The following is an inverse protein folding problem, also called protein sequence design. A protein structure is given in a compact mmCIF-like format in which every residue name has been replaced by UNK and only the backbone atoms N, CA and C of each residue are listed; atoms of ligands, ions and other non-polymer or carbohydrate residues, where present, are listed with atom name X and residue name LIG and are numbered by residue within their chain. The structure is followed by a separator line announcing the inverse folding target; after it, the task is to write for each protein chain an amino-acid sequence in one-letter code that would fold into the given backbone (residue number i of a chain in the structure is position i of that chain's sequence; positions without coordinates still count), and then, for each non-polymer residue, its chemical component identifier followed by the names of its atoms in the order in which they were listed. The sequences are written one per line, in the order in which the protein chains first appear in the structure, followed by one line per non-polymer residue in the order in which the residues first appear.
data_IF_188761515087
#
_entry.id   IF_188761515087
#
_cell.length_a   1.000
_cell.length_b   1.000
_cell.length_c   1.000
_cell.angle_alpha   90.00
_cell.angle_beta   90.00
_cell.angle_gamma   90.00
#
_symmetry.space_group_name_H-M   'P 1'
#
loop_
_entity.id
_entity.type
_entity.pdbx_description
1 polymer ?
#
# COMPACT_ATOMS: atom_id res chain seq x y z
N UNK A 1 -3.16 -30.76 49.52
CA UNK A 1 -3.30 -32.06 49.15
C UNK A 1 -3.11 -33.03 49.74
N UNK A 2 -1.94 -33.81 49.99
CA UNK A 2 -1.78 -35.10 50.88
C UNK A 2 -1.68 -34.66 51.98
N UNK A 3 -1.50 -33.71 52.98
CA UNK A 3 -1.57 -33.41 54.12
C UNK A 3 -2.70 -33.44 54.76
N UNK A 4 -3.87 -32.34 53.51
CA UNK A 4 -5.25 -32.67 53.65
C UNK A 4 -6.09 -34.16 53.92
N UNK A 5 -5.97 -34.86 52.91
CA UNK A 5 -6.10 -36.05 52.82
C UNK A 5 -5.99 -36.78 54.31
N UNK A 6 -5.03 -36.59 54.73
CA UNK A 6 -3.91 -37.37 55.96
C UNK A 6 -4.81 -36.44 57.68
N UNK A 7 -5.53 -35.65 57.49
CA UNK A 7 -6.39 -35.14 58.38
C UNK A 7 -7.45 -35.49 58.36
N UNK A 8 -7.84 -35.62 57.01
CA UNK A 8 -9.20 -36.38 56.91
C UNK A 8 -9.08 -37.86 57.38
N UNK A 9 -8.09 -38.39 57.76
CA UNK A 9 -8.69 -39.78 57.93
C UNK A 9 -7.55 -40.97 57.72
N UNK A 10 -7.48 -40.15 55.81
CA UNK A 10 -6.90 -41.37 54.98
C UNK A 10 -5.50 -42.36 55.34
N UNK A 11 -5.22 -43.01 55.03
CA UNK A 11 -4.33 -44.11 55.40
C UNK A 11 -3.16 -44.10 54.18
N UNK A 12 -2.20 -44.10 54.71
CA UNK A 12 -1.14 -43.54 53.82
C UNK A 12 -1.08 -44.16 52.00
N UNK A 13 -1.23 -45.27 52.49
CA UNK A 13 -1.77 -46.45 50.70
C UNK A 13 -2.63 -45.68 50.37
N UNK A 14 -4.11 -45.15 50.56
CA UNK A 14 -5.05 -45.01 49.86
C UNK A 14 -4.77 -43.39 49.49
N UNK A 15 -4.05 -42.62 50.28
CA UNK A 15 -3.32 -41.17 49.70
C UNK A 15 -2.55 -41.96 48.10
N UNK A 16 -1.61 -43.04 48.79
CA UNK A 16 -0.76 -43.19 47.89
C UNK A 16 -1.22 -43.63 46.27
N UNK A 17 -2.29 -44.42 46.28
CA UNK A 17 -2.83 -44.80 45.37
C UNK A 17 -3.50 -43.51 44.96
N UNK A 18 -4.45 -42.78 45.31
CA UNK A 18 -4.70 -41.80 44.70
C UNK A 18 -4.66 -40.79 44.48
N UNK A 19 -2.97 -40.41 44.97
CA UNK A 19 -2.38 -39.63 43.89
C UNK A 19 -1.41 -39.74 42.88
N UNK A 20 -1.63 -41.44 42.87
CA UNK A 20 -0.36 -42.07 42.35
C UNK A 20 0.46 -41.97 42.27
N UNK A 21 1.57 -42.01 43.42
CA UNK A 21 2.54 -41.91 43.75
C UNK A 21 3.02 -43.01 45.17
N UNK A 22 4.27 -43.04 45.22
CA UNK A 22 4.43 -44.09 46.33
C UNK A 22 4.37 -43.61 47.64
N UNK A 23 4.04 -44.89 48.46
CA UNK A 23 4.15 -44.49 50.11
C UNK A 23 5.38 -43.51 50.75
N UNK A 24 6.33 -44.22 50.30
CA UNK A 24 7.81 -42.97 50.58
C UNK A 24 7.68 -41.96 50.42
N UNK A 25 6.68 -41.51 48.99
CA UNK A 25 7.02 -39.78 48.84
C UNK A 25 5.79 -38.94 49.78
N UNK A 26 4.70 -39.98 49.83
CA UNK A 26 3.60 -39.14 50.84
C UNK A 26 3.96 -38.96 52.31
N UNK A 27 4.80 -40.23 52.88
CA UNK A 27 5.49 -40.00 54.01
C UNK A 27 7.00 -39.07 53.94
N UNK A 28 7.36 -39.07 53.33
CA UNK A 28 8.44 -37.97 52.94
C UNK A 28 7.53 -37.00 52.72
N UNK A 29 6.71 -36.26 52.45
CA UNK A 29 5.69 -34.88 51.91
C UNK A 29 4.83 -34.68 53.79
N UNK A 30 4.35 -35.44 54.10
CA UNK A 30 4.01 -35.33 55.48
C UNK A 30 4.94 -34.62 56.71
N UNK A 31 5.94 -35.26 56.40
CA UNK A 31 7.27 -35.26 57.25
C UNK A 31 8.20 -33.79 57.00
N UNK A 32 7.44 -33.41 55.65
CA UNK A 32 7.84 -31.71 55.75
C UNK A 32 7.08 -30.13 55.95
N UNK A 33 7.54 -29.38 56.82
CA UNK A 33 7.11 -28.43 57.11
C UNK A 33 5.96 -27.61 56.34
N UNK A 34 6.97 -27.51 55.11
CA UNK A 34 5.91 -26.70 53.82
C UNK A 34 6.43 -27.27 52.82
N UNK A 35 5.31 -27.10 51.58
CA UNK A 35 5.63 -28.11 50.51
C UNK A 35 7.25 -27.47 49.76
N UNK A 36 7.88 -28.73 49.30
CA UNK A 36 9.03 -28.74 49.01
C UNK A 36 9.53 -27.94 47.57
N UNK A 37 9.41 -26.46 47.97
CA UNK A 37 9.73 -25.65 46.10
C UNK A 37 10.96 -26.04 45.69
N UNK A 38 10.60 -26.30 44.07
CA UNK A 38 10.84 -26.91 43.31
C UNK A 38 12.43 -25.79 43.57
N UNK A 39 13.37 -27.01 43.09
CA UNK A 39 14.67 -26.31 42.86
C UNK A 39 14.48 -25.53 41.74
N UNK A 40 15.29 -24.09 41.90
CA UNK A 40 15.01 -23.25 40.93
C UNK A 40 15.73 -23.64 39.47
N UNK A 41 14.85 -23.90 38.61
CA UNK A 41 15.81 -24.67 36.98
C UNK A 41 16.91 -23.36 36.90
N UNK A 42 17.74 -23.85 37.26
CA UNK A 42 19.10 -23.19 36.81
C UNK A 42 18.43 -23.24 34.68
N UNK A 43 18.75 -22.15 34.46
CA UNK A 43 18.40 -21.34 33.20
C UNK A 43 19.60 -21.31 32.25
N UNK A 44 19.48 -22.62 31.41
CA UNK A 44 20.42 -22.41 30.69
C UNK A 44 20.17 -21.69 29.25
N UNK A 45 22.00 -20.98 29.43
CA UNK A 45 21.54 -20.15 28.60
C UNK A 45 21.10 -20.18 26.69
N UNK A 46 20.18 -19.43 26.60
CA UNK A 46 19.23 -19.46 25.21
C UNK A 46 19.95 -18.82 24.11
N UNK A 47 20.25 -19.93 22.88
CA UNK A 47 20.87 -19.27 21.62
C UNK A 47 20.28 -17.58 21.19
N UNK A 48 18.85 -17.57 21.77
CA UNK A 48 18.38 -15.87 21.97
C UNK A 48 18.96 -14.92 22.83
N UNK A 49 19.65 -15.03 23.76
CA UNK A 49 20.23 -14.28 24.71
C UNK A 49 21.05 -13.34 24.22
N UNK A 50 22.08 -13.43 23.15
CA UNK A 50 22.95 -12.21 23.02
C UNK A 50 21.76 -11.57 21.99
N UNK A 51 20.84 -12.17 21.30
CA UNK A 51 19.93 -11.26 20.43
C UNK A 51 19.07 -10.56 20.69
N UNK A 52 18.85 -10.49 22.30
CA UNK A 52 17.39 -9.88 23.16
C UNK A 52 17.73 -8.86 23.27
N UNK A 53 18.71 -7.63 23.22
CA UNK A 53 18.95 -6.26 23.28
C UNK A 53 18.34 -5.47 21.72
N UNK A 54 18.69 -6.28 20.82
CA UNK A 54 18.66 -6.03 19.13
C UNK A 54 16.71 -6.08 19.50
N UNK A 55 16.24 -7.01 20.11
CA UNK A 55 14.96 -7.50 19.53
C UNK A 55 13.75 -6.43 20.36
N UNK A 56 15.05 -6.07 21.80
CA UNK A 56 13.89 -4.98 22.52
C UNK A 56 14.10 -3.42 21.92
N UNK A 57 15.08 -3.07 20.94
CA UNK A 57 15.50 -1.92 20.08
C UNK A 57 14.18 -2.01 19.39
N UNK A 58 14.03 -3.67 18.21
CA UNK A 58 13.31 -3.31 17.07
C UNK A 58 11.78 -2.88 18.17
N UNK A 59 11.57 -3.53 18.90
CA UNK A 59 10.12 -3.38 19.74
C UNK A 59 10.15 -2.41 20.27
N UNK A 60 11.05 -1.39 20.40
CA UNK A 60 11.11 -0.02 21.27
C UNK A 60 10.69 1.22 19.71
N UNK A 61 11.01 0.49 18.50
CA UNK A 61 10.92 1.01 17.63
C UNK A 61 9.84 0.66 16.68
N UNK A 62 8.75 0.16 17.65
CA UNK A 62 7.36 -0.05 16.67
C UNK A 62 7.49 -1.72 16.08
N UNK A 63 8.45 -2.09 15.93
CA UNK A 63 8.22 -3.16 14.86
C UNK A 63 7.82 -4.78 15.78
N UNK A 64 6.88 -5.18 15.90
CA UNK A 64 5.90 -6.02 16.73
C UNK A 64 5.46 -7.44 16.21
N UNK A 65 5.99 -7.36 14.25
CA UNK A 65 5.81 -8.34 13.73
C UNK A 65 7.44 -9.30 14.26
N UNK A 66 7.10 -10.83 14.83
CA UNK A 66 7.99 -11.39 15.42
C UNK A 66 8.86 -12.16 13.87
N UNK A 67 8.15 -12.57 13.11
CA UNK A 67 8.72 -13.07 11.38
C UNK A 67 9.64 -11.72 10.75
N UNK A 68 9.24 -10.64 10.97
CA UNK A 68 10.30 -9.53 10.57
C UNK A 68 11.40 -9.58 11.37
N UNK A 69 11.15 -9.37 12.66
CA UNK A 69 12.30 -9.51 13.84
C UNK A 69 13.25 -10.75 13.61
N UNK A 70 12.58 -11.92 13.15
CA UNK A 70 13.46 -13.51 13.02
C UNK A 70 14.11 -13.37 11.61
N UNK A 71 13.92 -12.99 10.58
CA UNK A 71 14.37 -12.59 9.35
C UNK A 71 15.79 -11.64 9.70
N UNK A 72 15.39 -10.51 10.47
CA UNK A 72 16.47 -9.77 10.73
C UNK A 72 17.80 -10.43 11.59
N UNK A 73 17.43 -10.97 12.72
CA UNK A 73 17.98 -12.09 13.36
C UNK A 73 18.88 -12.97 12.94
N UNK A 74 18.05 -13.78 11.56
CA UNK A 74 19.31 -14.30 10.59
C UNK A 74 20.03 -14.08 10.03
N UNK A 75 19.78 -13.04 9.35
CA UNK A 75 20.99 -12.13 8.89
C UNK A 75 21.94 -11.67 9.90
N UNK A 76 21.73 -11.54 10.87
CA UNK A 76 22.78 -11.09 12.11
C UNK A 76 23.41 -13.16 12.60
N UNK A 77 23.07 -13.62 11.83
CA UNK A 77 23.66 -15.10 12.11
C UNK A 77 22.61 -15.87 13.27
N UNK A 78 21.53 -15.44 13.43
CA UNK A 78 20.53 -16.11 14.77
C UNK A 78 20.12 -17.92 13.88
N UNK A 79 20.92 -18.60 14.48
CA UNK A 79 20.29 -19.64 14.49
C UNK A 79 19.38 -21.15 15.41
N UNK A 80 18.92 -20.05 16.11
CA UNK A 80 17.68 -20.87 16.59
C UNK A 80 16.36 -20.50 16.25
N UNK A 81 15.13 -21.11 16.44
CA UNK A 81 13.79 -20.88 15.98
C UNK A 81 13.00 -19.79 16.20
N UNK A 82 12.47 -19.34 15.48
CA UNK A 82 11.19 -18.33 15.35
C UNK A 82 10.10 -18.31 16.49
N UNK A 83 9.89 -19.71 17.07
CA UNK A 83 9.26 -20.20 18.41
C UNK A 83 10.24 -19.15 19.31
N UNK A 84 11.23 -19.26 19.56
CA UNK A 84 11.66 -18.51 21.24
C UNK A 84 11.55 -16.99 20.58
N UNK A 85 11.77 -16.55 19.47
CA UNK A 85 12.01 -15.16 19.39
C UNK A 85 9.83 -14.38 19.50
N UNK A 86 8.80 -15.47 19.26
CA UNK A 86 7.57 -15.19 19.70
C UNK A 86 7.17 -15.51 20.96
N UNK A 87 7.71 -16.46 21.78
CA UNK A 87 7.97 -16.44 22.83
C UNK A 87 8.20 -15.71 24.31
N UNK A 88 9.31 -14.50 23.34
CA UNK A 88 9.82 -13.55 23.91
C UNK A 88 9.38 -12.31 23.75
N UNK A 89 8.50 -12.14 22.33
CA UNK A 89 7.94 -11.15 21.96
C UNK A 89 6.48 -11.19 22.69
N UNK A 90 5.64 -12.42 22.83
CA UNK A 90 4.37 -12.50 23.12
C UNK A 90 3.86 -11.44 24.25
N UNK A 91 4.93 -11.72 25.76
CA UNK A 91 4.38 -11.03 26.74
C UNK A 91 4.42 -9.40 26.64
N UNK A 92 5.26 -9.14 26.04
CA UNK A 92 5.56 -7.49 25.70
C UNK A 92 4.38 -6.91 24.84
N UNK A 93 3.71 -7.63 24.09
CA UNK A 93 2.34 -7.18 23.20
C UNK A 93 1.41 -6.64 23.79
N UNK A 94 0.73 -5.48 23.12
CA UNK A 94 -0.39 -4.69 23.75
C UNK A 94 -0.90 -5.73 23.47
N UNK A 95 -2.78 -5.76 24.08
CA UNK A 95 -3.88 -6.54 24.10
C UNK A 95 -4.43 -5.66 22.69
N UNK A 96 -4.85 -6.54 21.96
CA UNK A 96 -6.02 -6.29 20.89
C UNK A 96 -7.02 -7.12 20.95
N UNK A 97 -8.39 -6.60 20.51
CA UNK A 97 -9.20 -7.00 20.60
C UNK A 97 -9.64 -7.62 18.99
N UNK A 98 -10.00 -9.01 19.20
CA UNK A 98 -10.22 -9.79 18.18
C UNK A 98 -11.38 -9.24 17.68
N UNK A 99 -12.02 -9.40 15.91
CA UNK A 99 -12.99 -8.74 15.38
C UNK A 99 -13.36 -9.99 14.57
N UNK A 100 -14.60 -10.02 14.83
CA UNK A 100 -15.25 -11.50 14.27
C UNK A 100 -15.43 -11.32 12.90
N UNK A 101 -15.02 -12.27 11.60
CA UNK A 101 -15.37 -11.66 10.25
C UNK A 101 -15.86 -13.21 9.63
N UNK A 102 -16.61 -13.16 8.56
CA UNK A 102 -17.15 -13.98 7.44
C UNK A 102 -16.21 -14.51 6.71
N UNK A 103 -16.19 -15.19 6.36
CA UNK A 103 -14.73 -15.68 5.22
C UNK A 103 -16.03 -16.27 3.94
N UNK A 104 -15.47 -16.11 2.74
CA UNK A 104 -16.26 -16.63 1.43
C UNK A 104 -15.10 -16.87 0.49
N UNK A 105 -15.35 -17.77 -0.30
CA UNK A 105 -14.13 -17.97 -1.37
C UNK A 105 -15.00 -17.33 -2.80
N UNK A 106 -13.85 -17.17 -3.90
CA UNK A 106 -13.93 -17.07 -5.10
C UNK A 106 -13.85 -17.87 -5.86
N UNK A 107 -13.96 -18.23 -6.95
CA UNK A 107 -13.32 -18.71 -7.96
C UNK A 107 -12.35 -18.41 -8.60
N UNK A 108 -11.31 -18.87 -9.48
CA UNK A 108 -9.91 -18.55 -10.22
C UNK A 108 -10.27 -17.52 -10.70
N UNK A 109 -9.66 -16.39 -11.51
CA UNK A 109 -10.16 -15.34 -12.49
C UNK A 109 -11.32 -14.51 -11.70
N UNK A 110 -12.37 -14.69 -10.70
CA UNK A 110 -13.38 -14.44 -10.97
C UNK A 110 -13.17 -12.89 -10.30
N UNK A 111 -12.40 -12.54 -9.15
CA UNK A 111 -12.50 -11.23 -8.55
C UNK A 111 -11.04 -10.71 -7.76
N UNK A 112 -10.66 -9.83 -8.22
CA UNK A 112 -9.74 -8.73 -7.61
C UNK A 112 -10.68 -7.76 -6.54
N UNK A 113 -10.05 -7.73 -5.46
CA UNK A 113 -10.31 -6.78 -4.33
C UNK A 113 -9.14 -5.57 -4.09
N UNK A 114 -9.28 -4.40 -4.34
CA UNK A 114 -9.00 -2.96 -4.42
C UNK A 114 -9.22 -2.85 -2.94
N UNK A 115 -7.84 -1.97 -2.62
CA UNK A 115 -8.13 -0.92 -1.33
C UNK A 115 -6.96 -0.02 -1.09
N UNK A 116 -7.10 0.94 -0.55
CA UNK A 116 -6.24 1.89 0.17
C UNK A 116 -5.47 1.72 1.69
N UNK A 117 -4.19 1.77 1.74
CA UNK A 117 -4.15 2.06 2.87
C UNK A 117 -2.82 3.31 3.49
N UNK A 118 -2.93 3.97 4.22
CA UNK A 118 -2.16 4.98 4.55
C UNK A 118 -0.70 4.82 5.36
N UNK A 119 0.35 5.13 5.48
CA UNK A 119 1.55 4.89 6.00
C UNK A 119 2.26 6.03 6.43
N UNK A 120 2.59 6.22 7.30
CA UNK A 120 3.79 7.63 7.43
C UNK A 120 4.49 7.03 8.06
N UNK A 121 6.12 7.37 6.75
CA UNK A 121 7.15 7.22 6.46
C UNK A 121 8.53 7.50 5.64
N UNK A 122 9.88 7.74 5.45
CA UNK A 122 10.54 8.82 4.93
C UNK A 122 10.52 8.13 3.54
N UNK A 123 10.85 8.81 2.58
CA UNK A 123 10.61 9.25 1.31
C UNK A 123 11.58 10.50 0.51
N UNK A 124 12.87 10.16 0.23
CA UNK A 124 13.65 11.31 -0.16
C UNK A 124 14.25 12.37 1.14
N UNK A 125 14.18 11.30 1.88
CA UNK A 125 14.73 12.66 2.86
C UNK A 125 13.52 13.26 4.01
N UNK A 126 12.31 13.00 2.87
CA UNK A 126 11.38 14.20 4.27
C UNK A 126 10.37 12.63 4.50
N UNK A 127 9.63 12.85 5.66
CA UNK A 127 8.84 12.16 6.61
C UNK A 127 7.31 12.43 5.69
N UNK A 128 6.72 11.49 5.11
CA UNK A 128 5.71 11.73 4.40
C UNK A 128 4.30 10.64 5.01
N UNK A 129 3.31 10.98 4.61
CA UNK A 129 1.86 10.27 3.96
C UNK A 129 2.28 9.18 2.79
N UNK A 130 2.55 8.45 2.47
CA UNK A 130 2.30 7.70 1.76
C UNK A 130 0.97 6.68 1.71
N UNK A 131 0.45 6.39 0.31
CA UNK A 131 -0.75 5.45 -0.11
C UNK A 131 -0.34 4.68 -0.87
N UNK A 132 -1.40 3.82 -0.46
CA UNK A 132 -0.97 1.86 -1.11
C UNK A 132 -1.95 1.61 -1.22
N UNK A 133 -1.86 1.29 -2.47
CA UNK A 133 -2.52 0.51 -3.12
C UNK A 133 -2.34 -1.09 -2.73
N UNK A 134 -3.66 -1.77 -2.54
CA UNK A 134 -3.42 -3.19 -1.94
C UNK A 134 -4.47 -3.90 -3.34
N UNK A 135 -4.26 -4.87 -4.20
CA UNK A 135 -4.61 -5.33 -4.94
C UNK A 135 -4.99 -7.05 -5.17
N UNK A 136 -5.57 -7.57 -4.40
CA UNK A 136 -5.24 -8.88 -3.97
C UNK A 136 -6.89 -9.64 -5.14
N UNK A 137 -6.03 -11.03 -5.44
CA UNK A 137 -7.26 -12.01 -6.43
C UNK A 137 -7.15 -12.72 -5.33
N UNK A 138 -9.52 -12.86 -5.63
CA UNK A 138 -9.89 -13.27 -4.25
C UNK A 138 -9.63 -14.84 -4.53
N UNK A 139 -8.87 -15.42 -5.04
CA UNK A 139 -8.82 -16.98 -5.35
C UNK A 139 -7.42 -17.26 -4.52
N UNK A 140 -6.58 -17.10 -5.35
CA UNK A 140 -5.10 -17.23 -4.98
C UNK A 140 -4.66 -16.55 -3.40
N UNK A 141 -5.12 -15.89 -3.03
CA UNK A 141 -4.06 -14.33 -2.08
C UNK A 141 -3.30 -13.86 -2.65
N UNK A 142 -2.74 -13.96 -3.87
CA UNK A 142 -1.55 -13.26 -4.86
C UNK A 142 -1.78 -11.51 -4.64
N UNK A 143 -1.14 -11.48 -4.09
CA UNK A 143 -1.51 -9.64 -4.46
C UNK A 143 -0.19 -8.88 -5.12
N UNK A 144 -0.71 -7.77 -5.56
CA UNK A 144 0.00 -6.62 -6.20
C UNK A 144 -0.26 -5.40 -4.91
N UNK A 145 1.43 -4.75 -4.96
CA UNK A 145 1.02 -3.50 -4.06
C UNK A 145 1.96 -2.74 -5.06
N UNK A 146 1.07 -1.00 -4.62
CA UNK A 146 1.36 -0.43 -5.62
C UNK A 146 1.41 0.94 -4.31
N UNK A 147 2.49 1.67 -4.65
CA UNK A 147 2.61 3.35 -3.57
C UNK A 147 2.82 4.17 -4.42
N UNK A 148 2.28 5.41 -4.12
CA UNK A 148 2.21 6.73 -4.55
C UNK A 148 2.23 7.97 -3.44
N UNK A 149 2.00 9.26 -3.64
CA UNK A 149 1.50 10.34 -3.68
C UNK A 149 0.22 10.27 -2.63
N UNK A 150 -0.73 10.09 -3.65
CA UNK A 150 -2.03 10.41 -3.47
C UNK A 150 -2.99 9.36 -4.06
N UNK A 151 -4.16 9.18 -3.15
CA UNK A 151 -5.39 8.29 -3.74
C UNK A 151 -6.84 8.81 -4.13
N UNK A 152 -6.16 9.57 -5.57
CA UNK A 152 -7.14 10.07 -6.40
C UNK A 152 -7.30 9.03 -7.19
N UNK A 153 -8.64 9.57 -8.80
CA UNK A 153 -8.77 8.68 -9.52
C UNK A 153 -8.06 7.85 -10.30
N UNK A 154 -6.74 9.05 -10.90
CA UNK A 154 -5.58 8.72 -11.58
C UNK A 154 -4.96 7.71 -11.01
N UNK A 155 -4.45 7.92 -9.67
CA UNK A 155 -3.39 6.76 -9.21
C UNK A 155 -3.94 5.53 -8.65
N UNK A 156 -5.49 5.49 -8.96
CA UNK A 156 -6.03 4.47 -8.56
C UNK A 156 -6.32 3.93 -9.93
N UNK A 157 -6.44 4.05 -10.88
CA UNK A 157 -6.63 3.82 -12.53
C UNK A 157 -4.95 3.12 -12.48
N UNK A 158 -3.92 3.52 -12.27
CA UNK A 158 -2.56 3.39 -12.55
C UNK A 158 -2.24 2.37 -11.69
N UNK A 159 -2.58 2.19 -10.28
CA UNK A 159 -2.47 1.00 -9.44
C UNK A 159 -3.51 -0.27 -10.02
N UNK A 160 -4.39 -0.51 -10.75
CA UNK A 160 -4.78 -1.40 -11.21
C UNK A 160 -3.90 -1.60 -12.56
N UNK A 161 -3.72 -0.94 -13.69
CA UNK A 161 -2.93 -0.97 -14.71
C UNK A 161 -1.67 -1.57 -14.08
N UNK A 162 -0.71 -1.19 -12.96
CA UNK A 162 0.19 -2.18 -12.61
C UNK A 162 0.06 -3.28 -12.06
N UNK A 163 -1.37 -3.69 -11.25
CA UNK A 163 -1.23 -4.89 -10.58
C UNK A 163 -2.14 -5.96 -12.36
N UNK A 164 -2.44 -5.38 -13.19
CA UNK A 164 -3.04 -5.97 -14.70
C UNK A 164 -1.60 -6.50 -15.55
N UNK A 165 -0.50 -5.51 -15.20
CA UNK A 165 0.40 -6.09 -15.45
C UNK A 165 1.29 -7.46 -14.87
N UNK A 166 1.34 -6.75 -13.74
CA UNK A 166 2.07 -7.85 -12.59
C UNK A 166 1.53 -9.23 -12.65
N UNK A 167 0.01 -9.24 -13.18
CA UNK A 167 -0.50 -10.63 -12.82
C UNK A 167 -0.61 -10.98 -14.32
N UNK A 168 0.07 -10.41 -14.86
CA UNK A 168 -0.27 -10.96 -16.66
C UNK A 168 -1.89 -11.61 -17.36
N UNK A 169 -2.57 -10.86 -16.58
CA UNK A 169 -3.77 -10.88 -16.90
C UNK A 169 -4.81 -9.79 -16.05
N UNK A 170 -6.14 -9.67 -16.70
CA UNK A 170 -6.99 -9.21 -16.24
C UNK A 170 -8.25 -10.11 -15.26
N UNK A 171 -8.85 -10.02 -13.91
CA UNK A 171 -9.71 -10.96 -13.75
C UNK A 171 -11.21 -10.38 -14.02
N UNK A 172 -12.36 -10.90 -13.86
CA UNK A 172 -13.41 -10.70 -14.55
C UNK A 172 -13.87 -10.07 -13.89
N UNK A 173 -13.87 -9.49 -12.74
CA UNK A 173 -14.35 -8.31 -12.05
C UNK A 173 -13.29 -7.45 -10.75
N UNK A 174 -13.56 -6.10 -10.56
CA UNK A 174 -12.33 -5.60 -9.49
C UNK A 174 -13.88 -4.93 -8.42
N UNK A 175 -13.27 -5.26 -7.57
CA UNK A 175 -14.16 -4.49 -6.05
C UNK A 175 -13.60 -3.55 -5.47
N UNK A 176 -14.19 -2.37 -5.45
CA UNK A 176 -13.57 -1.45 -4.75
C UNK A 176 -14.11 -0.56 -3.75
N UNK A 177 -13.70 -0.12 -3.15
CA UNK A 177 -14.40 0.31 -1.86
C UNK A 177 -15.14 1.67 -2.80
N UNK A 178 -16.12 2.40 -1.69
CA UNK A 178 -17.43 3.57 -1.69
C UNK A 178 -16.59 4.52 -2.11
N UNK A 179 -15.19 4.80 -2.62
CA UNK A 179 -14.15 5.89 -2.93
C UNK A 179 -14.98 6.90 -3.73
N UNK A 180 -14.72 8.56 -3.88
CA UNK A 180 -14.76 9.30 -5.03
C UNK A 180 -14.07 8.89 -6.08
N UNK A 181 -13.37 8.03 -5.97
CA UNK A 181 -12.19 7.56 -7.10
C UNK A 181 -12.42 6.72 -8.02
N UNK A 182 -13.60 6.12 -7.64
CA UNK A 182 -14.69 4.53 -8.13
C UNK A 182 -15.78 5.02 -8.12
N UNK A 183 -16.21 5.46 -7.47
CA UNK A 183 -17.90 5.40 -6.78
C UNK A 183 -18.37 6.59 -6.68
N UNK A 184 -18.93 7.73 -7.65
CA UNK A 184 -19.33 8.82 -7.45
C UNK A 184 -20.71 9.19 -6.30
N UNK A 185 -21.31 7.78 -6.61
CA UNK A 185 -22.81 7.48 -5.23
C UNK A 185 -23.51 6.19 -5.37
N UNK A 186 -23.45 5.76 -4.53
CA UNK A 186 -24.60 4.61 -4.04
C UNK A 186 -25.93 4.46 -2.97
N UNK A 187 -26.53 4.48 -3.72
CA UNK A 187 -27.84 4.84 -3.22
C UNK A 187 -28.40 3.82 -2.10
N UNK A 188 -29.49 4.04 -1.46
CA UNK A 188 -30.12 2.87 -0.45
C UNK A 188 -30.38 1.83 -0.78
N UNK A 189 -31.06 2.20 -2.10
CA UNK A 189 -31.73 0.74 -3.21
C UNK A 189 -30.61 0.12 -3.68
N UNK A 190 -29.02 0.51 -3.67
CA UNK A 190 -28.26 -0.50 -3.70
C UNK A 190 -28.04 -0.28 -5.49
N UNK A 191 -28.44 0.95 -5.84
CA UNK A 191 -28.02 1.73 -7.77
C UNK A 191 -26.43 2.27 -7.15
N UNK A 192 -25.77 2.04 -7.66
CA UNK A 192 -24.04 2.27 -7.57
C UNK A 192 -24.19 3.49 -8.93
N UNK A 193 -23.28 4.55 -8.72
CA UNK A 193 -23.15 5.47 -10.27
C UNK A 193 -21.19 5.44 -9.76
N UNK A 194 -20.75 4.75 -10.79
CA UNK A 194 -19.11 4.80 -11.22
C UNK A 194 -18.81 5.72 -11.63
N UNK A 195 -17.54 6.07 -11.47
CA UNK A 195 -16.50 7.42 -12.17
C UNK A 195 -16.87 7.27 -13.67
N UNK A 196 -16.88 7.63 -14.19
CA UNK A 196 -16.95 7.76 -16.28
C UNK A 196 -15.54 7.21 -16.32
N UNK A 197 -14.13 7.48 -15.99
CA UNK A 197 -13.29 7.31 -16.14
C UNK A 197 -12.52 5.93 -15.17
N UNK A 198 -13.48 5.64 -14.05
CA UNK A 198 -13.51 4.17 -13.86
C UNK A 198 -14.10 3.18 -14.92
N UNK A 199 -15.52 3.69 -14.81
CA UNK A 199 -15.56 2.93 -16.11
C UNK A 199 -15.27 2.64 -17.89
N UNK A 200 -14.36 3.78 -18.35
CA UNK A 200 -13.51 3.66 -19.51
C UNK A 200 -12.61 2.44 -19.01
N UNK A 201 -11.75 2.84 -17.72
CA UNK A 201 -10.69 1.51 -17.59
C UNK A 201 -11.33 0.68 -17.30
N UNK A 202 -12.82 0.33 -17.19
CA UNK A 202 -13.60 -0.95 -17.01
C UNK A 202 -13.85 -1.79 -18.29
N UNK A 203 -14.41 -0.71 -19.08
CA UNK A 203 -14.70 -1.34 -20.93
C UNK A 203 -13.33 -1.91 -21.39
N UNK A 204 -12.06 -0.91 -20.84
CA UNK A 204 -10.76 -1.23 -22.27
C UNK A 204 -10.21 -2.26 -21.63
N UNK A 205 -10.08 -2.61 -20.41
CA UNK A 205 -9.88 -4.40 -19.59
C UNK A 205 -10.51 -5.43 -19.73
N UNK A 206 -12.17 -4.81 -19.70
CA UNK A 206 -12.72 -5.84 -20.23
C UNK A 206 -13.35 -6.64 -18.96
N UNK A 207 -13.53 -5.63 -17.40
CA UNK A 207 -13.58 -6.35 -16.08
C UNK A 207 -15.34 -5.81 -15.93
N UNK A 208 -15.75 -6.49 -15.10
CA UNK A 208 -16.92 -5.55 -14.42
C UNK A 208 -16.97 -4.98 -13.45
N UNK A 209 -17.12 -3.75 -13.06
CA UNK A 209 -16.98 -3.01 -12.12
C UNK A 209 -18.11 -3.31 -10.53
N UNK A 210 -17.87 -3.32 -9.62
CA UNK A 210 -18.08 -3.93 -8.46
C UNK A 210 -18.27 -2.93 -6.76
N UNK A 211 -18.72 -2.35 -6.24
CA UNK A 211 -18.54 -1.79 -5.68
C UNK A 211 -18.77 -2.17 -4.27
N UNK A 212 -18.66 -2.57 -3.05
CA UNK A 212 -18.65 -2.60 -1.89
C UNK A 212 -20.26 -2.19 -1.53
N UNK A 213 -20.98 -2.68 -0.73
CA UNK A 213 -22.36 -2.48 -0.45
C UNK A 213 -21.81 -1.73 0.91
N UNK A 214 -22.63 -0.47 1.14
CA UNK A 214 -22.16 0.33 2.01
C UNK A 214 -23.00 -0.19 3.75
N UNK A 215 -22.09 -0.07 4.97
CA UNK A 215 -22.51 -0.86 6.45
C UNK A 215 -23.01 -2.42 6.03
N UNK A 216 -21.79 -2.66 5.41
CA UNK A 216 -21.13 -4.48 5.13
C UNK A 216 -19.94 -4.59 5.65
N UNK A 217 -19.55 -4.39 6.57
CA UNK A 217 -17.60 -4.87 6.28
C UNK A 217 -17.38 -6.24 5.94
N UNK A 218 -18.23 -7.16 5.65
CA UNK A 218 -17.71 -8.08 5.85
C UNK A 218 -17.10 -8.67 4.18
N UNK A 219 -17.50 -7.67 3.23
CA UNK A 219 -17.61 -8.08 1.90
C UNK A 219 -16.34 -7.79 1.32
N UNK A 220 -15.20 -6.49 2.51
CA UNK A 220 -14.18 -6.60 1.82
C UNK A 220 -12.84 -7.11 2.82
N UNK A 221 -13.12 -7.88 4.02
CA UNK A 221 -12.51 -8.62 5.26
C UNK A 221 -11.00 -9.00 4.49
N UNK A 222 -10.63 -9.56 2.95
CA UNK A 222 -10.00 -10.05 2.39
C UNK A 222 -8.31 -9.32 2.22
N UNK A 223 -9.01 -7.87 1.91
CA UNK A 223 -8.44 -7.13 1.28
C UNK A 223 -7.95 -6.12 2.46
N UNK A 224 -8.68 -5.68 3.70
CA UNK A 224 -8.19 -5.28 5.08
C UNK A 224 -7.35 -6.26 5.16
N UNK A 225 -7.59 -7.02 5.52
CA UNK A 225 -6.29 -8.23 6.27
C UNK A 225 -4.84 -7.77 5.67
N UNK A 226 -4.81 -7.96 4.28
CA UNK A 226 -3.70 -7.33 3.51
C UNK A 226 -2.95 -5.98 3.49
N UNK A 227 -3.94 -5.18 3.25
CA UNK A 227 -3.38 -3.72 4.19
C UNK A 227 -2.95 -3.74 5.36
N UNK A 228 -3.45 -4.00 6.24
CA UNK A 228 -2.64 -4.53 7.61
C UNK A 228 -1.88 -5.37 7.70
N UNK A 229 -1.29 -6.39 7.00
CA UNK A 229 -0.27 -7.34 6.60
C UNK A 229 0.76 -6.48 5.59
N UNK A 230 0.33 -5.78 4.79
CA UNK A 230 1.70 -4.72 4.05
C UNK A 230 2.32 -3.74 5.37
N UNK A 231 1.37 -3.46 5.84
CA UNK A 231 1.82 -2.36 6.92
C UNK A 231 2.36 -2.68 8.18
N UNK A 232 2.53 -4.08 8.29
CA UNK A 232 3.22 -5.06 9.46
C UNK A 232 3.87 -6.36 9.32
N UNK A 233 4.82 -6.15 8.18
CA UNK A 233 5.43 -6.92 7.66
C UNK A 233 6.61 -6.15 6.70
N UNK A 234 6.37 -5.68 5.75
CA UNK A 234 6.92 -4.63 4.51
C UNK A 234 7.18 -3.49 5.54
N UNK A 235 6.38 -2.95 5.76
CA UNK A 235 6.71 -1.28 6.34
C UNK A 235 7.79 -0.93 7.78
N UNK A 236 7.26 -2.50 8.34
CA UNK A 236 8.29 -2.71 9.91
C UNK A 236 9.63 -3.02 9.37
N UNK A 237 9.52 -3.83 8.05
CA UNK A 237 11.39 -4.34 7.50
C UNK A 237 11.86 -2.59 7.25
N UNK A 238 11.09 -2.25 5.98
CA UNK A 238 11.88 -0.52 5.59
C UNK A 238 10.51 0.81 5.92
N UNK A 239 11.90 1.30 6.30
CA UNK A 239 11.06 2.84 7.01
C UNK A 239 11.67 3.76 6.18
N UNK A 240 12.84 3.87 5.11
CA UNK A 240 13.15 4.63 4.55
C UNK A 240 13.23 4.55 3.24
N UNK A 241 13.17 5.40 2.64
CA UNK A 241 13.14 4.80 0.54
C UNK A 241 13.61 6.64 0.00
N UNK A 242 14.62 6.16 -1.13
CA UNK A 242 14.56 7.26 -1.72
C UNK A 242 13.76 8.00 -2.90
N UNK A 243 12.71 7.13 -3.31
CA UNK A 243 12.09 7.69 -4.04
C UNK A 243 10.57 6.59 -3.95
N UNK A 244 9.07 7.25 -4.62
CA UNK A 244 8.67 6.33 -4.74
C UNK A 244 8.69 4.60 -5.44
N UNK A 245 9.81 5.43 -6.87
CA UNK A 245 10.11 4.24 -7.71
C UNK A 245 10.92 3.54 -7.10
N UNK A 246 11.89 3.82 -5.99
CA UNK A 246 12.91 2.72 -5.25
C UNK A 246 11.81 2.28 -3.91
N UNK A 247 10.67 2.89 -3.61
CA UNK A 247 9.76 2.45 -2.49
C UNK A 247 9.04 0.76 -3.74
N UNK A 248 8.66 1.50 -4.64
CA UNK A 248 7.88 0.38 -5.27
C UNK A 248 8.53 -1.24 -5.88
N UNK A 249 10.25 -0.53 -6.26
CA UNK A 249 10.83 -2.02 -6.47
C UNK A 249 10.79 -2.56 -4.86
N UNK A 250 11.20 -1.89 -3.83
CA UNK A 250 11.02 -3.05 -3.04
C UNK A 250 9.82 -3.76 -2.36
N UNK A 251 8.79 -3.04 -2.73
CA UNK A 251 7.84 -3.80 -2.52
C UNK A 251 7.64 -4.97 -3.66
N UNK A 252 7.90 -4.85 -5.19
CA UNK A 252 7.88 -6.01 -5.83
C UNK A 252 8.89 -7.17 -5.66
N UNK A 253 10.05 -6.49 -5.23
CA UNK A 253 11.41 -7.37 -4.57
C UNK A 253 10.26 -8.33 -3.13
N UNK A 254 10.35 -7.50 -2.54
CA UNK A 254 9.29 -8.35 -1.23
C UNK A 254 7.83 -9.06 -1.87
N UNK A 255 7.44 -8.73 -2.37
CA UNK A 255 6.04 -9.34 -3.18
C UNK A 255 6.52 -11.09 -3.54
N UNK A 256 7.65 -11.15 -4.29
CA UNK A 256 7.96 -12.29 -4.68
C UNK A 256 8.52 -13.25 -3.60
N UNK A 257 9.66 -12.39 -3.06
CA UNK A 257 10.53 -13.22 -2.24
C UNK A 257 9.79 -13.90 -0.47
N UNK A 258 8.66 -12.42 -0.05
CA UNK A 258 7.58 -13.17 0.71
C UNK A 258 6.80 -13.22 0.86
N UNK A 259 5.53 -12.11 0.49
CA UNK A 259 4.45 -12.40 0.69
C UNK A 259 4.05 -13.40 -0.26
N UNK A 260 4.43 -13.85 -1.66
CA UNK A 260 3.75 -15.10 -2.24
C UNK A 260 4.25 -16.19 -2.25
N UNK A 261 5.62 -16.57 -1.40
CA UNK A 261 6.17 -17.07 -0.62
C UNK A 261 5.22 -18.02 0.43
N UNK A 262 4.55 -17.07 1.56
CA UNK A 262 4.03 -17.78 3.17
C UNK A 262 3.09 -19.01 2.70
N UNK A 263 3.03 -19.71 3.55
CA UNK A 263 1.93 -20.58 3.62
C UNK A 263 0.34 -20.16 3.95
N UNK A 264 -0.50 -20.32 3.01
CA UNK A 264 -1.58 -20.18 3.58
C UNK A 264 -1.96 -21.28 4.27
N UNK A 265 -2.45 -21.36 5.74
CA UNK A 265 -2.68 -22.38 6.26
C UNK A 265 -4.08 -22.63 6.26
N UNK A 266 -5.12 -22.15 5.78
CA UNK A 266 -6.13 -22.70 5.29
C UNK A 266 -6.10 -23.77 4.34
N UNK A 267 -4.96 -23.59 3.31
CA UNK A 267 -5.05 -24.08 1.77
C UNK A 267 -4.20 -24.82 1.80
N UNK A 268 -3.08 -24.81 3.14
CA UNK A 268 -1.43 -25.78 2.80
C UNK A 268 -0.75 -25.32 1.44
N UNK A 269 -0.91 -24.17 1.07
CA UNK A 269 -0.64 -23.74 0.17
C UNK A 269 0.05 -22.55 -0.09
N UNK A 270 0.94 -21.66 -1.09
CA UNK A 270 1.08 -20.79 -0.79
C UNK A 270 0.41 -19.90 -2.31
N UNK A 271 0.29 -18.57 -2.04
CA UNK A 271 -0.59 -17.81 -2.81
C UNK A 271 0.88 -17.89 -4.17
N UNK A 272 1.23 -18.17 -4.79
CA UNK A 272 2.09 -18.88 -5.52
C UNK A 272 1.54 -19.90 -6.58
N UNK A 273 1.53 -20.84 -5.68
CA UNK A 273 0.99 -22.44 -5.94
C UNK A 273 -0.39 -22.24 -6.44
N UNK A 274 -1.35 -21.66 -5.71
CA UNK A 274 -2.46 -21.00 -6.13
C UNK A 274 -2.67 -20.09 -7.22
N UNK A 275 -2.03 -18.99 -7.87
CA UNK A 275 -1.72 -18.38 -8.50
C UNK A 275 -1.62 -18.62 -9.60
N UNK A 276 -0.97 -19.78 -10.30
CA UNK A 276 -0.54 -20.80 -11.47
C UNK A 276 -1.60 -21.31 -11.71
N UNK A 277 -2.42 -22.03 -10.98
CA UNK A 277 -4.17 -22.38 -11.21
C UNK A 277 -5.07 -21.34 -11.94
N UNK A 278 -5.40 -19.74 -11.06
CA UNK A 278 -5.96 -18.90 -11.57
C UNK A 278 -5.36 -18.06 -12.42
N UNK A 279 -4.23 -18.10 -12.98
CA UNK A 279 -3.87 -16.92 -13.75
C UNK A 279 -3.85 -17.69 -15.40
N UNK A 280 -4.77 -19.48 -15.42
CA UNK A 280 -5.48 -19.90 -16.70
C UNK A 280 -6.67 -19.17 -17.11
N UNK A 281 -6.94 -18.69 -15.58
CA UNK A 281 -8.77 -18.01 -15.71
C UNK A 281 -8.95 -16.68 -15.81
N UNK A 282 -7.74 -16.16 -15.71
CA UNK A 282 -7.73 -14.29 -16.16
C UNK A 282 -7.79 -14.16 -17.52
N UNK A 283 -8.52 -13.45 -17.88
CA UNK A 283 -8.80 -12.55 -18.94
C UNK A 283 -7.70 -11.87 -19.37
N UNK A 284 -7.57 -12.16 -20.89
CA UNK A 284 -6.56 -11.62 -22.01
C UNK A 284 -6.17 -10.09 -21.38
N UNK A 285 -4.83 -9.16 -21.55
CA UNK A 285 -4.77 -7.52 -20.97
C UNK A 285 -4.39 -7.58 -23.09
N UNK A 286 -4.95 -6.17 -23.10
CA UNK A 286 -5.52 -5.39 -24.37
C UNK A 286 -3.63 -4.84 -24.78
N UNK A 287 -3.56 -5.06 -25.96
CA UNK A 287 -2.59 -4.80 -26.57
C UNK A 287 -1.22 -3.65 -25.78
N UNK A 288 -2.84 -2.42 -25.65
CA UNK A 288 -1.83 -0.81 -25.12
C UNK A 288 -2.76 -1.01 -24.28
N UNK A 289 -1.71 -0.05 -22.82
CA UNK A 289 -2.76 -0.13 -21.56
C UNK A 289 -3.44 0.96 -21.34
N UNK A 290 -4.28 1.08 -20.38
CA UNK A 290 -4.93 2.27 -20.27
C UNK A 290 -4.17 3.54 -19.92
N UNK A 291 -4.79 4.92 -20.82
CA UNK A 291 -3.97 5.98 -20.44
C UNK A 291 -5.02 6.51 -19.32
N UNK A 292 -3.54 6.42 -17.72
CA UNK A 292 -4.27 7.02 -16.80
C UNK A 292 -3.95 8.29 -16.10
N UNK A 293 -3.48 9.25 -17.12
CA UNK A 293 -3.01 10.51 -17.31
C UNK A 293 -4.47 11.13 -16.89
N UNK A 294 -4.88 12.13 -15.77
CA UNK A 294 -5.39 13.35 -15.71
C UNK A 294 -5.62 14.19 -17.29
N UNK A 295 -7.43 14.01 -17.54
CA UNK A 295 -7.25 14.59 -18.96
C UNK A 295 -8.17 15.55 -18.23
N UNK A 296 -7.97 17.11 -19.32
CA UNK A 296 -8.88 17.98 -19.20
C UNK A 296 -8.90 18.59 -20.49
N UNK A 297 -9.89 20.19 -20.58
CA UNK A 297 -10.02 20.89 -21.56
C UNK A 297 -10.06 22.22 -21.29
N UNK A 298 -9.25 22.99 -21.48
CA UNK A 298 -8.78 24.41 -20.58
C UNK A 298 -8.76 25.59 -22.44
N UNK A 299 -9.59 26.36 -22.22
CA UNK A 299 -9.52 27.63 -22.99
C UNK A 299 -8.18 28.32 -22.66
N UNK A 300 -7.49 29.02 -24.06
CA UNK A 300 -6.30 29.52 -23.27
C UNK A 300 -6.83 30.99 -24.03
N UNK A 301 -6.00 31.90 -22.69
CA UNK A 301 -6.42 33.52 -22.74
C UNK A 301 -5.76 33.98 -23.65
N UNK A 302 -6.45 35.08 -24.24
CA UNK A 302 -5.30 35.97 -24.94
C UNK A 302 -3.64 36.49 -24.74
N UNK A 303 -3.33 36.57 -23.53
CA UNK A 303 -2.27 36.25 -23.12
C UNK A 303 -1.36 35.04 -23.37
N UNK A 304 -1.95 34.30 -24.19
CA UNK A 304 -1.00 32.81 -24.54
C UNK A 304 -0.78 32.00 -22.85
N UNK A 305 -1.84 32.05 -22.13
CA UNK A 305 -1.63 30.95 -20.85
C UNK A 305 -3.07 30.24 -20.71
N UNK A 306 -3.06 29.43 -19.71
CA UNK A 306 -3.80 28.37 -19.41
C UNK A 306 -3.60 28.03 -17.89
N UNK A 307 -5.14 28.12 -17.09
CA UNK A 307 -4.94 28.01 -16.01
C UNK A 307 -4.91 26.43 -15.61
N UNK A 308 -4.01 26.31 -14.78
CA UNK A 308 -4.19 24.89 -14.31
C UNK A 308 -3.60 24.88 -12.64
N UNK A 309 -4.49 24.01 -12.21
CA UNK A 309 -4.63 23.91 -10.40
C UNK A 309 -4.56 25.04 -9.38
N UNK A 310 -4.95 25.85 -10.03
CA UNK A 310 -4.38 27.69 -9.39
C UNK A 310 -2.99 28.21 -9.97
N UNK A 311 -2.09 27.90 -10.80
CA UNK A 311 -1.36 28.36 -11.54
C UNK A 311 -1.51 28.78 -13.42
N UNK A 312 -0.88 29.42 -13.58
CA UNK A 312 -0.81 29.48 -14.88
C UNK A 312 0.96 29.24 -15.95
N UNK A 313 0.08 28.54 -16.97
CA UNK A 313 1.53 28.00 -17.46
C UNK A 313 1.06 28.88 -19.23
N UNK A 314 2.17 29.29 -19.83
CA UNK A 314 2.32 29.61 -21.22
C UNK A 314 2.00 28.24 -22.46
N UNK A 315 1.67 28.94 -23.68
CA UNK A 315 0.87 27.88 -24.38
C UNK A 315 1.49 28.88 -26.08
N UNK A 316 2.01 28.34 -26.67
CA UNK A 316 2.37 29.17 -27.84
C UNK A 316 1.08 29.93 -28.33
N UNK A 317 1.47 31.39 -28.75
CA UNK A 317 0.54 32.21 -29.10
C UNK A 317 -0.74 32.25 -29.88
N UNK A 318 -0.15 31.37 -31.22
CA UNK A 318 -1.55 30.65 -31.94
C UNK A 318 -1.92 29.96 -31.47
N UNK A 319 -2.19 29.51 -30.67
CA UNK A 319 -3.15 28.87 -29.48
C UNK A 319 -4.24 30.09 -29.10
N UNK A 320 -4.11 30.84 -28.74
CA UNK A 320 -4.59 32.01 -28.05
C UNK A 320 -6.16 31.64 -28.50
N UNK A 321 -6.70 31.98 -27.71
CA UNK A 321 -8.84 31.97 -27.45
C UNK A 321 -8.84 30.80 -28.33
N UNK A 322 -8.30 29.77 -28.39
CA UNK A 322 -8.66 28.22 -28.55
C UNK A 322 -8.51 27.39 -27.72
N UNK A 323 -9.71 26.41 -27.97
CA UNK A 323 -9.51 24.90 -26.64
C UNK A 323 -8.55 24.35 -27.32
N UNK A 324 -7.55 24.26 -25.83
CA UNK A 324 -6.86 22.95 -26.03
C UNK A 324 -6.91 21.72 -24.74
N UNK A 325 -6.41 20.79 -25.49
CA UNK A 325 -6.47 19.58 -24.52
C UNK A 325 -5.05 19.21 -23.55
N UNK A 326 -5.39 18.90 -22.43
CA UNK A 326 -4.16 18.92 -21.08
C UNK A 326 -4.41 17.53 -20.78
N UNK A 327 -2.95 16.95 -20.58
CA UNK A 327 -2.56 16.33 -19.93
C UNK A 327 -1.62 15.68 -18.64
N UNK A 328 -2.38 15.27 -17.12
CA UNK A 328 -1.09 15.40 -16.67
C UNK A 328 -0.60 14.44 -15.81
N UNK A 329 0.47 13.62 -15.67
CA UNK A 329 1.31 12.60 -15.57
C UNK A 329 1.10 12.52 -14.21
N UNK A 330 0.86 11.50 -13.30
CA UNK A 330 1.87 10.82 -12.04
C UNK A 330 2.70 11.97 -11.63
N UNK A 331 3.79 12.19 -12.39
CA UNK A 331 4.61 12.50 -11.81
C UNK A 331 4.20 14.20 -11.76
N UNK A 332 3.46 14.45 -11.67
CA UNK A 332 2.88 16.04 -12.46
C UNK A 332 3.89 16.50 -13.54
N UNK A 333 3.89 15.97 -14.61
CA UNK A 333 3.84 16.73 -15.85
C UNK A 333 2.98 16.54 -17.14
N UNK A 334 2.89 18.47 -17.49
CA UNK A 334 2.02 18.92 -18.01
C UNK A 334 1.67 19.22 -18.85
N UNK A 335 1.35 18.02 -20.06
CA UNK A 335 1.24 17.75 -21.61
C UNK A 335 0.29 18.85 -22.06
N UNK A 336 0.71 19.45 -23.09
CA UNK A 336 -0.89 20.36 -23.67
C UNK A 336 -0.88 19.99 -25.14
N UNK A 337 -1.72 19.31 -26.17
CA UNK A 337 -2.25 19.30 -27.17
C UNK A 337 -3.16 20.21 -27.43
N UNK A 338 -3.05 21.11 -29.11
CA UNK A 338 -3.81 21.56 -29.91
C UNK A 338 -5.28 20.66 -30.01
N UNK A 339 -5.95 21.47 -30.98
CA UNK A 339 -7.29 21.13 -31.67
C UNK A 339 -7.19 19.81 -32.41
N UNK A 340 -5.36 19.52 -32.94
CA UNK A 340 -5.65 17.95 -33.97
C UNK A 340 -4.68 17.49 -32.89
N UNK A 341 -4.52 17.44 -32.18
CA UNK A 341 -4.02 16.55 -30.91
C UNK A 341 -2.73 16.59 -31.13
N UNK A 342 -1.63 17.45 -31.65
CA UNK A 342 -0.92 17.56 -31.87
C UNK A 342 0.03 18.34 -30.57
N UNK A 343 1.71 18.00 -29.76
CA UNK A 343 1.82 18.49 -28.21
C UNK A 343 2.41 20.07 -29.05
N UNK A 344 1.78 20.78 -28.07
CA UNK A 344 2.36 22.40 -28.16
C UNK A 344 3.12 22.74 -27.11
N UNK A 345 2.74 22.22 -26.24
CA UNK A 345 3.53 22.85 -24.59
C UNK A 345 3.94 21.75 -23.64
N UNK A 346 4.70 21.43 -23.22
CA UNK A 346 5.38 20.37 -21.99
C UNK A 346 5.90 21.49 -20.75
N UNK A 347 5.24 21.38 -19.60
CA UNK A 347 5.94 21.69 -18.38
C UNK A 347 5.66 20.74 -17.23
N UNK A 348 6.40 21.53 -15.94
CA UNK A 348 6.35 20.67 -14.44
C UNK A 348 5.38 21.60 -14.06
N UNK A 349 4.14 20.77 -12.98
CA UNK A 349 3.68 21.57 -12.79
C UNK A 349 4.17 21.99 -11.13
N UNK A 350 3.83 22.99 -10.66
CA UNK A 350 4.39 23.18 -9.70
C UNK A 350 3.80 23.28 -8.38
N UNK A 351 3.95 22.94 -6.93
CA UNK A 351 3.39 23.58 -5.71
C UNK A 351 2.78 24.78 -5.15
N UNK A 352 3.81 25.97 -5.74
CA UNK A 352 3.18 27.25 -5.49
C UNK A 352 2.02 27.81 -5.52
N UNK A 353 1.30 28.13 -5.29
CA UNK A 353 -0.16 28.87 -5.60
C UNK A 353 0.19 30.53 -6.29
N UNK A 354 -0.48 30.50 -7.44
CA UNK A 354 -0.52 31.88 -7.92
C UNK A 354 0.91 31.93 -8.67
N UNK A 355 1.53 30.73 -9.67
CA UNK A 355 2.49 30.80 -10.21
C UNK A 355 2.03 31.23 -11.82
N UNK A 356 3.18 31.60 -12.07
CA UNK A 356 3.50 31.75 -13.75
C UNK A 356 4.51 31.06 -14.28
N UNK A 357 3.97 30.68 -15.19
CA UNK A 357 5.08 29.69 -15.99
C UNK A 357 5.70 29.96 -17.51
N UNK A 358 6.32 30.64 -17.74
CA UNK A 358 6.16 30.72 -19.04
C UNK A 358 7.57 29.74 -19.79
N UNK A 359 7.33 29.83 -20.58
CA UNK A 359 8.50 28.92 -22.15
C UNK A 359 8.63 30.58 -22.80
N UNK A 360 9.47 31.14 -22.47
CA UNK A 360 9.91 32.20 -23.29
C UNK A 360 9.67 32.48 -24.87
N UNK A 361 10.25 31.36 -25.81
CA UNK A 361 9.35 31.47 -27.22
C UNK A 361 8.02 31.22 -27.30
N UNK A 362 6.99 30.81 -26.30
CA UNK A 362 6.18 31.24 -26.40
C UNK A 362 4.96 32.62 -26.67
N UNK A 363 5.99 33.27 -26.15
CA UNK A 363 5.21 35.02 -26.14
C UNK A 363 6.20 35.64 -27.80
N UNK A 364 7.26 35.05 -28.04
CA UNK A 364 8.01 35.93 -29.12
C UNK A 364 7.18 36.07 -29.95
N UNK A 365 6.05 35.67 -30.90
CA UNK A 365 5.25 36.09 -31.84
C UNK A 365 4.65 37.57 -31.28
N UNK A 366 3.56 37.38 -29.89
CA UNK A 366 3.01 38.53 -29.78
C UNK A 366 3.86 39.77 -29.23
N UNK A 367 5.21 39.92 -28.75
CA UNK A 367 6.20 40.59 -28.35
C UNK A 367 6.76 41.46 -29.40
N UNK A 368 6.88 40.68 -30.78
CA UNK A 368 6.75 41.57 -32.21
C UNK A 368 6.10 42.32 -32.62
N UNK A 369 4.58 41.95 -32.54
CA UNK A 369 3.65 42.45 -33.29
C UNK A 369 2.87 43.84 -31.99
N UNK A 370 3.08 44.08 -30.54
CA UNK A 370 2.85 45.20 -29.68
C UNK A 370 4.32 45.50 -29.60
N UNK A 371 5.59 45.41 -29.80
CA UNK A 371 6.66 46.08 -29.89
C UNK A 371 7.65 46.40 -30.91
N UNK A 372 7.11 46.92 -32.10
CA UNK A 372 7.81 47.57 -33.07
C UNK A 372 8.86 48.71 -32.81
N UNK A 373 10.10 47.97 -32.53
CA UNK A 373 11.25 48.87 -32.55
C UNK A 373 11.43 49.60 -33.54
N UNK A 374 10.93 50.59 -33.87
CA UNK A 374 11.23 51.41 -34.95
C UNK A 374 12.69 52.29 -34.84
N UNK A 375 13.47 51.69 -35.40
CA UNK A 375 14.51 52.34 -35.47
C UNK A 375 14.77 53.61 -35.98
N UNK A 376 14.96 54.66 -35.53
CA UNK A 376 15.37 55.97 -36.10
C UNK A 376 16.47 56.15 -36.22
N UNK A 377 16.99 56.56 -36.92
CA UNK A 377 18.70 56.94 -37.42
C UNK A 377 18.77 58.48 -36.33
N UNK A 378 20.00 58.09 -35.84
CA UNK A 378 20.47 59.62 -35.11
C UNK A 378 20.29 60.41 -35.57
N UNK A 379 20.85 60.68 -37.02
CA UNK A 379 20.65 62.07 -38.10
C UNK A 379 19.40 62.84 -37.70
N UNK A 380 18.11 61.99 -37.30
CA UNK A 380 16.78 62.73 -37.28
C UNK A 380 17.12 63.75 -35.54
N UNK A 381 17.92 63.13 -35.08
CA UNK A 381 18.09 64.00 -33.69
C UNK A 381 19.67 65.10 -33.64
N UNK A 382 19.91 65.45 -35.29
CA UNK A 382 21.35 65.86 -35.49
C UNK A 382 20.64 66.90 -35.68
N UNK A 383 19.13 67.03 -37.00
CA UNK A 383 18.49 68.45 -36.97
C UNK A 383 17.83 69.07 -36.36
N UNK A 384 17.32 68.84 -35.06
CA UNK A 384 16.97 69.42 -33.93
C UNK A 384 17.79 70.16 -33.27
N UNK A 385 18.77 70.17 -33.74
CA UNK A 385 20.27 70.59 -32.76
C UNK A 385 21.03 71.42 -33.69
N UNK A 386 20.46 71.85 -34.93
CA UNK A 386 20.09 73.15 -35.78
C UNK A 386 19.61 74.43 -35.12
#
# INVERSE_FOLDING_TARGET
MIKQLRVQGAHIVDIAHRIGCSERTVRRYLALPAPPTGKPKTRRPSKLDPFKPFIDQQLANEVWNAEVIFQQLREQGYSGSSTLVREYIQPKRPLRASKQTVRYETQPGKQLQHDWGQIRTEVGGRICTVNIAVNVLGYSRYLHVWAGPRQDAEHTYESLVQAFRYFDGVPASVLVDNQKAAVVRHDRDGKVTFNTGFLELANHYGFVAKACRPQRPRTKGKTERMVGYVKHHFFQRYRSFDSYAHLNQLLEHWLTTCAHQRLLRQFQQTPLERFDAEKLHLLARPATDFDTRYYDVRHVSWDAYIDVRGNRYSVPAQCCGQQVTIRISLDDELTVYDIRGQEVARHRLTDRKDGWQAIEDHHSPLWQDVMPVQHRSLAVYEEVLQ
#
